data_IF_416824682014
#
_entry.id   IF_416824682014
#
_cell.length_a   1.000
_cell.length_b   1.000
_cell.length_c   1.000
_cell.angle_alpha   90.00
_cell.angle_beta   90.00
_cell.angle_gamma   90.00
#
_symmetry.space_group_name_H-M   'P 1'
#
loop_
_entity.id
_entity.type
_entity.pdbx_description
1 polymer ?
#
# COMPACT_ATOMS: atom_id res chain seq x y z
N UNK A 1 -22.35 5.51 16.16
CA UNK A 1 -21.43 5.03 15.06
C UNK A 1 -20.00 6.06 14.66
N UNK A 2 -18.94 5.40 15.70
CA UNK A 2 -17.80 6.30 15.22
C UNK A 2 -17.10 5.84 14.11
N UNK A 3 -17.20 6.80 13.07
CA UNK A 3 -16.77 6.78 11.98
C UNK A 3 -15.00 6.43 11.99
N UNK A 4 -14.03 5.79 11.01
CA UNK A 4 -12.63 5.73 10.34
C UNK A 4 -12.73 7.44 10.89
N UNK A 5 -11.50 7.65 11.34
CA UNK A 5 -10.68 9.12 11.36
C UNK A 5 -10.24 9.43 9.81
N UNK A 6 -9.62 8.56 9.32
CA UNK A 6 -9.00 8.38 7.91
C UNK A 6 -8.65 6.81 7.28
N UNK A 7 -8.73 7.02 6.13
CA UNK A 7 -8.18 5.28 5.86
C UNK A 7 -6.75 5.57 4.73
N UNK A 8 -5.83 4.82 5.34
CA UNK A 8 -4.16 5.04 5.18
C UNK A 8 -4.49 3.69 3.69
N UNK A 9 -3.59 3.88 2.55
CA UNK A 9 -3.26 3.28 1.90
C UNK A 9 -1.95 2.80 1.31
N UNK A 10 -1.44 1.77 1.52
CA UNK A 10 0.13 1.29 1.12
C UNK A 10 0.29 1.02 -0.39
N UNK A 11 0.93 1.56 -1.12
CA UNK A 11 1.21 1.01 -2.33
C UNK A 11 2.28 0.84 -2.89
N UNK A 12 2.30 -0.08 -3.92
CA UNK A 12 3.75 -0.43 -4.53
C UNK A 12 3.65 -0.78 -5.97
N UNK A 13 4.44 -0.71 -6.97
CA UNK A 13 4.49 -1.26 -7.94
C UNK A 13 4.21 -2.86 -8.14
N UNK A 14 3.37 -2.94 -9.19
CA UNK A 14 2.70 -4.58 -9.57
C UNK A 14 3.71 -5.65 -9.46
N UNK A 15 5.02 -5.47 -9.79
CA UNK A 15 6.22 -5.94 -10.19
C UNK A 15 6.81 -6.13 -8.49
N UNK A 16 7.09 -4.99 -7.62
CA UNK A 16 7.28 -5.05 -6.77
C UNK A 16 6.31 -6.09 -5.67
N UNK A 17 4.68 -5.96 -5.71
CA UNK A 17 4.32 -6.90 -4.90
C UNK A 17 4.23 -8.40 -5.00
N UNK A 18 4.45 -8.39 -6.48
CA UNK A 18 4.60 -9.71 -7.37
C UNK A 18 5.54 -10.34 -6.62
N UNK A 19 7.25 -9.77 -6.43
CA UNK A 19 8.32 -10.11 -6.08
C UNK A 19 8.21 -10.87 -4.46
N UNK A 20 7.23 -9.43 -3.55
CA UNK A 20 6.97 -10.20 -2.49
C UNK A 20 5.91 -11.07 -2.25
N UNK A 21 5.14 -11.41 -3.29
CA UNK A 21 4.13 -12.54 -2.83
C UNK A 21 4.67 -13.43 -3.38
N UNK A 22 5.62 -13.80 -4.21
CA UNK A 22 6.02 -14.83 -4.65
C UNK A 22 7.11 -15.50 -3.06
N UNK A 23 8.16 -14.09 -3.23
CA UNK A 23 9.31 -14.51 -1.82
C UNK A 23 8.42 -15.09 -0.86
N UNK A 24 7.70 -14.25 -0.14
CA UNK A 24 7.03 -13.99 1.13
C UNK A 24 6.34 -15.36 1.32
N UNK A 25 5.21 -16.02 0.44
CA UNK A 25 4.00 -16.27 0.65
C UNK A 25 4.30 -17.44 0.14
N UNK A 26 5.44 -18.14 -0.90
CA UNK A 26 5.48 -18.61 -1.79
C UNK A 26 4.45 -19.19 -2.95
N UNK A 27 4.17 -18.34 -3.62
CA UNK A 27 3.36 -18.36 -4.66
C UNK A 27 3.38 -18.51 -6.12
N UNK A 28 2.95 -19.09 -6.66
CA UNK A 28 3.66 -18.68 -8.13
C UNK A 28 3.29 -17.47 -8.92
N UNK A 29 3.53 -17.40 -9.86
CA UNK A 29 3.40 -16.31 -10.49
C UNK A 29 1.97 -15.72 -10.79
N UNK A 30 1.49 -17.01 -11.27
CA UNK A 30 0.07 -16.85 -11.54
C UNK A 30 -0.96 -16.19 -10.62
N UNK A 31 -0.63 -17.12 -9.05
CA UNK A 31 -1.42 -17.12 -8.19
C UNK A 31 -1.34 -16.06 -7.54
N UNK A 32 -0.35 -14.97 -7.31
CA UNK A 32 0.26 -13.75 -7.27
C UNK A 32 -0.11 -12.58 -7.99
N UNK A 33 -0.49 -13.11 -9.57
CA UNK A 33 -0.90 -12.11 -10.27
C UNK A 33 -2.85 -12.27 -9.98
N UNK A 34 -3.25 -13.60 -9.92
CA UNK A 34 -4.85 -13.58 -9.58
C UNK A 34 -5.36 -12.99 -8.42
N UNK A 35 -4.48 -13.22 -7.26
CA UNK A 35 -4.75 -11.92 -5.70
C UNK A 35 -4.27 -10.69 -5.82
N UNK A 36 -3.35 -9.96 -6.62
CA UNK A 36 -3.31 -8.84 -7.24
C UNK A 36 -4.73 -8.46 -7.78
N UNK A 37 -5.06 -9.36 -8.89
CA UNK A 37 -6.22 -8.65 -9.49
C UNK A 37 -7.50 -8.59 -8.78
N UNK A 38 -7.48 -10.00 -8.40
CA UNK A 38 -8.62 -10.14 -7.32
C UNK A 38 -8.94 -8.83 -6.00
N UNK A 39 -8.04 -7.90 -5.95
CA UNK A 39 -8.10 -6.45 -5.16
C UNK A 39 -8.62 -5.50 -5.68
N UNK A 40 -9.11 -4.44 -5.45
CA UNK A 40 -9.70 -3.35 -5.71
C UNK A 40 -8.13 -2.55 -6.12
N UNK A 41 -8.27 -2.19 -8.17
CA UNK A 41 -7.03 -1.74 -8.62
C UNK A 41 -6.44 -0.28 -7.59
N UNK A 42 -5.36 -0.50 -7.51
CA UNK A 42 -4.15 0.33 -6.74
C UNK A 42 -4.93 1.78 -6.87
N UNK A 43 -4.81 2.18 -8.28
CA UNK A 43 -5.62 3.36 -8.25
C UNK A 43 -6.91 4.15 -7.74
N UNK A 44 -7.96 2.94 -7.82
CA UNK A 44 -9.33 2.82 -6.92
C UNK A 44 -8.96 3.08 -5.91
N UNK A 45 -8.24 2.30 -5.22
CA UNK A 45 -7.98 2.48 -3.28
C UNK A 45 -7.24 3.50 -3.10
N UNK A 46 -6.46 4.43 -3.78
CA UNK A 46 -5.87 5.63 -3.59
C UNK A 46 -7.01 6.70 -3.82
N UNK A 47 -8.21 6.69 -4.79
CA UNK A 47 -9.58 7.91 -4.44
C UNK A 47 -10.21 7.50 -3.10
N UNK A 48 -10.03 6.93 -2.66
CA UNK A 48 -10.70 6.58 -1.01
C UNK A 48 -9.52 7.21 -0.36
N UNK A 49 -8.47 6.99 -0.05
CA UNK A 49 -7.89 7.14 0.61
C UNK A 49 -7.38 8.69 1.24
N UNK A 50 -7.30 8.82 2.62
CA UNK A 50 -7.33 9.95 3.33
C UNK A 50 -5.66 10.26 3.01
N UNK A 51 -4.63 9.16 3.69
CA UNK A 51 -3.44 9.70 3.22
C UNK A 51 -2.77 8.00 1.86
N UNK A 52 -1.89 8.56 1.53
CA UNK A 52 -1.04 7.23 0.76
C UNK A 52 -0.05 7.29 0.79
N UNK A 53 0.76 5.91 0.96
CA UNK A 53 2.17 5.71 1.13
C UNK A 53 2.70 4.95 0.02
N UNK A 54 3.80 5.54 -0.42
CA UNK A 54 4.55 4.78 -1.83
C UNK A 54 5.54 3.58 -1.12
N UNK A 55 5.33 2.37 -0.76
CA UNK A 55 6.24 1.50 -0.63
C UNK A 55 7.23 1.10 -1.70
N UNK A 56 7.39 1.71 -2.75
CA UNK A 56 8.36 1.71 -3.53
C UNK A 56 9.95 2.12 -3.52
N UNK A 57 10.03 3.11 -2.98
CA UNK A 57 11.24 3.56 -2.63
C UNK A 57 12.15 3.26 -1.72
N UNK A 58 13.21 4.18 -1.21
CA UNK A 58 14.26 3.60 0.00
C UNK A 58 13.26 3.90 1.22
N UNK A 59 13.81 3.27 2.39
CA UNK A 59 13.51 3.28 3.64
C UNK A 59 13.41 4.30 4.02
N UNK A 60 14.52 5.18 3.65
CA UNK A 60 14.40 6.67 4.05
C UNK A 60 12.87 7.68 3.85
N UNK A 61 13.22 7.27 2.34
CA UNK A 61 11.59 7.58 1.25
C UNK A 61 9.89 7.56 2.17
N UNK A 62 10.48 6.17 2.65
CA UNK A 62 9.22 5.61 3.14
C UNK A 62 9.16 6.18 4.95
N UNK A 63 10.17 6.47 5.66
CA UNK A 63 10.36 6.96 6.83
C UNK A 63 9.85 8.09 7.03
N UNK A 64 10.20 8.98 5.83
CA UNK A 64 9.37 10.52 5.73
C UNK A 64 8.24 10.20 5.31
N UNK A 65 7.88 9.70 4.59
CA UNK A 65 6.29 9.61 4.59
C UNK A 65 5.62 9.44 5.35
N UNK A 66 6.11 8.33 6.47
CA UNK A 66 5.28 7.88 7.62
C UNK A 66 5.65 9.19 8.79
N UNK A 67 6.72 9.71 9.02
CA UNK A 67 6.21 11.10 9.48
C UNK A 67 5.66 12.23 9.23
N UNK A 68 5.23 12.37 8.20
CA UNK A 68 4.69 13.74 7.67
C UNK A 68 3.02 12.91 7.65
N UNK A 69 2.47 11.77 7.95
CA UNK A 69 1.26 11.25 8.25
C UNK A 69 1.20 11.54 9.42
N UNK A 70 1.89 11.40 10.32
CA UNK A 70 2.17 11.29 11.78
C UNK A 70 1.70 12.94 12.89
N UNK A 71 2.60 13.25 12.07
CA UNK A 71 2.36 15.10 11.89
C UNK A 71 0.91 15.65 11.48
N UNK A 72 0.38 14.69 10.57
CA UNK A 72 -1.08 15.47 10.32
C UNK A 72 -2.01 14.83 10.89
N UNK A 73 -1.80 13.09 11.63
CA UNK A 73 -2.48 13.16 12.51
C UNK A 73 -2.75 13.52 13.88
N UNK A 74 -1.66 14.03 14.16
CA UNK A 74 -1.91 14.81 15.98
C UNK A 74 -2.06 16.07 15.92
N UNK A 75 -2.82 16.67 14.63
CA UNK A 75 -2.99 18.24 14.92
C UNK A 75 -4.70 18.26 14.94
#
# INVERSE_FOLDING_TARGET
>A
HGGLDGLIVVTAPESAQLARLRLRDGMTEAEARARIAAQLPAAEKVRHATFVIENAGSEADLAAQVDELLKKMRS
#
